data_IF_104329942545
#
_entry.id   IF_104329942545
#
_cell.length_a   1.000
_cell.length_b   1.000
_cell.length_c   1.000
_cell.angle_alpha   90.00
_cell.angle_beta   90.00
_cell.angle_gamma   90.00
#
_symmetry.space_group_name_H-M   'P 1'
#
loop_
_entity.id
_entity.type
_entity.pdbx_description
1 polymer ?
#
# COMPACT_ATOMS: atom_id res chain seq x y z
N UNK A 1 -27.21 35.16 -8.61
CA UNK A 1 -25.71 34.61 -9.27
C UNK A 1 -24.64 33.78 -7.84
N UNK A 2 -25.28 32.14 -7.68
CA UNK A 2 -25.04 31.60 -6.80
C UNK A 2 -23.38 31.25 -7.56
N UNK A 3 -22.15 31.94 -6.94
CA UNK A 3 -20.96 30.53 -6.97
C UNK A 3 -21.16 29.28 -6.45
N UNK A 4 -21.10 28.74 -7.04
CA UNK A 4 -20.17 27.29 -6.15
C UNK A 4 -19.06 27.19 -6.24
N UNK A 5 -18.70 27.20 -5.28
CA UNK A 5 -17.39 26.93 -4.73
C UNK A 5 -17.01 25.43 -4.74
N UNK A 6 -16.18 25.16 -5.83
CA UNK A 6 -15.45 23.91 -5.46
C UNK A 6 -15.06 23.47 -4.49
N UNK A 7 -14.71 22.82 -3.55
CA UNK A 7 -14.25 22.28 -2.46
C UNK A 7 -12.62 21.44 -2.70
N UNK A 8 -11.83 22.29 -3.41
CA UNK A 8 -10.64 21.42 -3.71
C UNK A 8 -9.95 21.02 -1.98
N UNK A 9 -9.78 19.74 -1.65
CA UNK A 9 -8.99 19.28 -0.38
C UNK A 9 -7.25 19.16 -0.55
N UNK A 10 -6.94 20.39 -0.10
CA UNK A 10 -5.85 20.10 0.44
C UNK A 10 -5.39 19.68 2.14
N UNK A 11 -4.93 18.28 1.91
CA UNK A 11 -4.17 17.89 2.98
C UNK A 11 -2.56 18.51 3.49
N UNK A 12 -2.47 19.95 4.48
CA UNK A 12 -1.38 19.97 4.91
C UNK A 12 -1.20 19.61 6.38
N UNK A 13 0.35 19.83 6.43
CA UNK A 13 1.03 19.36 7.76
C UNK A 13 1.44 19.89 8.54
N UNK A 14 1.99 19.98 9.82
CA UNK A 14 2.71 20.44 10.76
C UNK A 14 2.99 19.60 11.99
N UNK A 15 4.04 19.53 12.26
CA UNK A 15 5.16 18.87 12.95
C UNK A 15 4.51 19.73 14.84
N UNK A 16 4.37 18.84 15.94
CA UNK A 16 4.33 19.20 16.76
C UNK A 16 5.32 18.49 18.19
N UNK A 17 6.57 18.81 18.32
CA UNK A 17 7.24 18.53 19.05
C UNK A 17 6.36 18.04 20.38
N UNK A 18 6.52 16.93 20.84
CA UNK A 18 5.98 16.23 22.70
C UNK A 18 6.91 15.40 22.61
N UNK A 19 7.46 15.86 24.08
CA UNK A 19 8.83 14.47 23.93
C UNK A 19 7.99 13.43 24.78
N UNK A 20 7.51 12.47 24.61
CA UNK A 20 7.04 11.38 24.65
C UNK A 20 8.18 10.58 25.33
N UNK A 21 8.00 10.35 26.75
CA UNK A 21 8.69 9.22 27.01
C UNK A 21 8.87 8.14 25.96
N UNK A 22 10.14 7.53 25.94
CA UNK A 22 10.46 6.29 25.14
C UNK A 22 9.80 4.82 25.83
N UNK A 23 8.78 4.60 25.91
CA UNK A 23 8.26 3.48 25.79
C UNK A 23 8.71 2.00 24.63
N UNK A 24 9.90 1.32 24.90
CA UNK A 24 10.19 0.72 23.82
C UNK A 24 8.82 -0.18 23.60
N UNK A 25 8.57 -0.37 22.13
CA UNK A 25 7.43 -0.99 22.07
C UNK A 25 8.38 -2.84 22.26
N UNK A 26 7.17 -3.86 22.15
CA UNK A 26 7.63 -4.89 22.67
C UNK A 26 7.56 -5.46 21.34
N UNK A 27 8.14 -5.99 21.07
CA UNK A 27 8.22 -6.47 19.38
C UNK A 27 8.13 -8.20 19.69
N UNK A 28 7.22 -9.08 18.72
CA UNK A 28 6.73 -9.84 18.49
C UNK A 28 8.11 -10.37 18.16
N UNK A 29 8.70 -11.71 18.01
CA UNK A 29 9.80 -12.32 17.79
C UNK A 29 9.41 -13.08 16.96
N UNK A 30 9.26 -12.92 15.53
CA UNK A 30 9.18 -13.55 14.44
C UNK A 30 10.26 -14.22 14.24
N UNK A 31 11.10 -13.93 15.08
CA UNK A 31 12.64 -15.32 14.55
C UNK A 31 12.10 -17.01 14.94
N UNK A 32 10.83 -16.63 15.66
CA UNK A 32 10.56 -18.18 16.36
C UNK A 32 9.49 -18.98 15.15
N UNK A 33 9.46 -18.30 13.81
CA UNK A 33 9.01 -18.94 13.00
C UNK A 33 9.35 -19.71 12.67
N UNK A 34 9.53 -20.87 12.57
CA UNK A 34 10.10 -22.04 11.67
C UNK A 34 8.92 -22.10 10.48
N UNK A 35 9.63 -21.90 9.28
CA UNK A 35 9.11 -21.72 8.29
C UNK A 35 8.14 -23.12 8.05
N UNK A 36 7.46 -23.48 7.59
CA UNK A 36 7.14 -25.03 7.09
C UNK A 36 7.44 -24.78 5.58
N UNK A 37 7.30 -26.15 4.91
CA UNK A 37 7.76 -25.40 3.59
C UNK A 37 6.56 -25.31 2.90
N UNK A 38 7.02 -23.79 2.33
CA UNK A 38 5.92 -22.63 1.52
C UNK A 38 6.00 -23.03 0.32
N UNK A 39 4.53 -23.23 -0.74
CA UNK A 39 4.40 -23.50 -1.89
C UNK A 39 3.76 -22.79 -2.10
N UNK A 40 3.55 -21.94 -3.35
CA UNK A 40 2.33 -21.34 -3.85
C UNK A 40 1.34 -22.53 -4.73
N UNK A 41 -0.02 -22.34 -4.33
CA UNK A 41 -0.86 -23.60 -4.91
C UNK A 41 -2.09 -22.70 -5.72
N UNK A 42 -1.81 -23.06 -7.02
CA UNK A 42 -2.60 -22.40 -8.02
C UNK A 42 -4.22 -22.24 -7.94
N UNK A 43 -4.74 -21.75 -7.80
CA UNK A 43 -6.37 -21.70 -7.54
C UNK A 43 -7.18 -21.42 -9.00
N UNK A 44 -6.40 -20.47 -9.36
CA UNK A 44 -7.11 -19.50 -11.10
C UNK A 44 -5.94 -19.43 -11.83
N UNK A 45 -6.21 -19.81 -13.20
CA UNK A 45 -4.73 -19.30 -14.30
C UNK A 45 -5.83 -18.80 -15.36
N UNK A 46 -4.89 -17.97 -16.07
CA UNK A 46 -5.54 -17.16 -17.27
C UNK A 46 -4.16 -16.51 -18.07
N UNK A 47 -4.09 -16.52 -19.67
CA UNK A 47 -3.49 -15.89 -20.28
C UNK A 47 -4.05 -14.52 -20.97
N UNK A 48 -3.78 -13.31 -20.72
CA UNK A 48 -4.74 -12.05 -21.41
C UNK A 48 -3.41 -11.38 -21.45
N UNK A 49 -4.36 -10.74 -22.96
CA UNK A 49 -3.24 -8.99 -23.35
C UNK A 49 -3.96 -8.21 -22.25
N UNK A 50 -2.85 -7.65 -21.46
CA UNK A 50 -2.79 -6.27 -20.54
C UNK A 50 -3.76 -5.36 -21.41
N UNK A 51 -3.55 -5.10 -22.06
CA UNK A 51 -4.44 -4.12 -23.20
C UNK A 51 -6.01 -4.46 -23.49
N UNK A 52 -6.61 -5.93 -23.34
CA UNK A 52 -8.08 -6.09 -22.94
C UNK A 52 -8.39 -5.78 -21.72
N UNK A 53 -7.34 -6.44 -20.79
CA UNK A 53 -7.91 -5.72 -19.10
C UNK A 53 -8.38 -4.83 -18.64
N UNK A 54 -8.39 -3.92 -19.12
CA UNK A 54 -8.90 -2.17 -18.65
C UNK A 54 -8.41 -2.13 -17.55
N UNK A 55 -7.58 -2.14 -16.98
CA UNK A 55 -6.76 -2.12 -15.45
C UNK A 55 -6.83 -0.14 -14.70
N UNK A 56 -7.43 0.43 -16.27
CA UNK A 56 -8.13 1.55 -15.86
C UNK A 56 -9.31 2.01 -15.40
N UNK A 57 -10.22 0.83 -15.87
CA UNK A 57 -11.58 1.17 -15.47
C UNK A 57 -11.62 1.34 -13.99
N UNK A 58 -11.12 0.69 -13.11
CA UNK A 58 -10.51 1.11 -11.48
C UNK A 58 -10.20 2.50 -11.46
N UNK A 59 -9.64 3.21 -12.08
CA UNK A 59 -8.75 4.15 -11.71
C UNK A 59 -9.79 5.18 -11.78
N UNK A 60 -10.86 5.02 -12.70
CA UNK A 60 -11.87 5.96 -13.07
C UNK A 60 -12.94 6.15 -12.03
N UNK A 61 -12.93 4.87 -11.56
CA UNK A 61 -14.06 4.93 -10.31
C UNK A 61 -13.62 5.51 -8.86
N UNK A 62 -12.53 5.88 -9.00
CA UNK A 62 -11.87 6.52 -7.92
C UNK A 62 -11.96 8.06 -8.28
N UNK A 63 -12.69 8.40 -9.14
CA UNK A 63 -12.41 10.04 -9.13
C UNK A 63 -13.50 10.29 -8.42
N UNK A 64 -13.40 11.42 -7.37
CA UNK A 64 -14.57 12.11 -6.64
C UNK A 64 -15.84 11.95 -7.58
N UNK A 65 -16.29 11.33 -7.34
CA UNK A 65 -18.18 11.23 -7.99
C UNK A 65 -18.45 13.16 -8.05
N UNK A 66 -18.62 13.47 -9.40
CA UNK A 66 -19.32 14.76 -9.98
C UNK A 66 -21.05 14.43 -9.74
N UNK A 67 -21.49 14.47 -9.17
CA UNK A 67 -23.09 14.75 -9.42
C UNK A 67 -24.05 15.88 -10.13
N UNK A 68 -22.96 16.23 -11.06
CA UNK A 68 -23.23 17.76 -12.10
C UNK A 68 -23.46 16.72 -13.64
N UNK A 69 -24.69 16.48 -13.78
CA UNK A 69 -25.06 16.28 -15.08
C UNK A 69 -25.14 17.40 -15.95
N UNK A 70 -23.88 18.33 -16.18
CA UNK A 70 -23.52 19.22 -17.47
C UNK A 70 -23.18 18.44 -18.29
N UNK A 71 -23.95 18.84 -19.38
CA UNK A 71 -23.69 18.64 -21.02
C UNK A 71 -22.19 18.61 -21.11
N UNK A 72 -21.45 17.49 -21.84
CA UNK A 72 -20.26 17.56 -22.15
C UNK A 72 -19.68 19.22 -23.46
N UNK A 73 -18.96 19.60 -22.83
CA UNK A 73 -18.47 20.47 -23.95
C UNK A 73 -17.38 19.30 -24.86
N UNK A 74 -17.33 19.72 -26.06
CA UNK A 74 -16.31 19.31 -26.98
C UNK A 74 -15.05 19.00 -26.74
N UNK A 75 -14.33 18.08 -26.97
CA UNK A 75 -12.65 17.94 -26.00
C UNK A 75 -12.05 18.99 -26.36
N UNK A 76 -11.31 19.72 -25.72
CA UNK A 76 -10.49 20.11 -26.36
C UNK A 76 -9.32 20.95 -24.63
N UNK A 77 -9.75 19.26 -23.66
CA UNK A 77 -9.50 19.05 -22.70
C UNK A 77 -8.16 18.59 -22.20
N UNK A 78 -7.22 18.74 -21.50
CA UNK A 78 -5.94 18.78 -21.31
C UNK A 78 -5.82 16.89 -21.20
N UNK A 79 -5.24 15.84 -21.17
CA UNK A 79 -4.97 14.43 -20.97
C UNK A 79 -5.32 14.63 -19.37
N UNK A 80 -6.63 13.38 -19.92
CA UNK A 80 -7.03 12.97 -18.15
C UNK A 80 -5.78 11.42 -17.75
N UNK A 81 -5.84 11.40 -16.27
CA UNK A 81 -5.30 10.24 -15.62
C UNK A 81 -5.39 8.73 -16.35
N UNK A 82 -6.35 8.92 -16.79
CA UNK A 82 -6.65 7.07 -18.05
C UNK A 82 -6.16 7.46 -19.33
N UNK A 83 -6.04 8.80 -19.82
CA UNK A 83 -5.17 9.00 -21.20
C UNK A 83 -3.96 9.05 -21.26
N UNK A 84 -3.33 9.39 -19.93
CA UNK A 84 -1.85 9.62 -19.68
C UNK A 84 -1.54 7.67 -19.19
N UNK A 85 -2.24 7.03 -18.48
CA UNK A 85 -1.82 5.40 -18.19
C UNK A 85 -2.42 4.60 -19.26
N UNK A 86 -3.22 5.02 -20.03
CA UNK A 86 -3.41 3.77 -21.89
C UNK A 86 -2.02 4.13 -22.42
N UNK A 87 -1.82 5.31 -22.80
CA UNK A 87 -0.97 5.78 -23.49
C UNK A 87 0.37 5.38 -23.23
N UNK A 88 0.72 5.51 -21.80
CA UNK A 88 2.20 4.69 -21.30
C UNK A 88 2.07 3.07 -21.37
N UNK A 89 0.67 2.29 -21.12
CA UNK A 89 0.56 1.29 -21.24
C UNK A 89 0.66 0.44 -22.77
N UNK A 90 0.44 1.09 -23.39
CA UNK A 90 0.41 0.91 -24.96
C UNK A 90 1.75 0.96 -25.57
N UNK A 91 2.22 2.14 -24.94
CA UNK A 91 3.47 2.18 -25.48
C UNK A 91 5.02 1.04 -24.74
N UNK A 92 4.59 0.60 -24.21
CA UNK A 92 5.65 -0.19 -23.20
C UNK A 92 5.19 -2.62 -22.96
N UNK A 93 3.71 -2.46 -23.43
CA UNK A 93 3.54 -3.76 -23.39
C UNK A 93 3.96 -4.55 -24.57
N UNK A 94 4.90 -5.64 -24.45
CA UNK A 94 5.99 -6.54 -25.39
C UNK A 94 5.13 -7.82 -25.34
N UNK A 95 4.16 -8.49 -24.31
CA UNK A 95 4.11 -9.44 -23.70
C UNK A 95 3.02 -9.54 -23.51
N UNK A 96 2.04 -10.83 -23.77
CA UNK A 96 0.80 -11.29 -23.04
C UNK A 96 1.45 -11.51 -21.77
N UNK A 97 0.25 -12.06 -21.02
CA UNK A 97 0.78 -12.17 -19.45
C UNK A 97 0.45 -13.63 -19.13
N UNK A 98 0.90 -14.32 -18.24
CA UNK A 98 0.02 -15.10 -17.80
C UNK A 98 -0.55 -14.43 -16.14
N UNK A 99 -1.25 -15.04 -15.62
CA UNK A 99 -1.83 -14.31 -14.22
C UNK A 99 -2.28 -15.69 -13.57
N UNK A 100 -1.37 -15.87 -13.00
CA UNK A 100 -1.75 -17.23 -11.91
C UNK A 100 -1.84 -16.63 -10.44
N UNK A 101 -3.24 -16.56 -10.16
CA UNK A 101 -3.82 -16.13 -8.08
C UNK A 101 -3.97 -17.90 -7.73
N UNK A 102 -3.52 -17.56 -6.87
CA UNK A 102 -2.95 -19.14 -5.89
C UNK A 102 -2.90 -18.63 -4.03
N UNK A 103 -2.34 -19.43 -3.32
CA UNK A 103 -2.58 -19.65 -2.39
C UNK A 103 -0.83 -20.22 -1.53
N UNK A 104 -0.99 -19.57 -0.27
CA UNK A 104 0.22 -20.14 0.37
C UNK A 104 0.49 -19.60 1.83
N UNK A 105 1.60 -20.14 2.45
CA UNK A 105 1.47 -19.95 3.95
C UNK A 105 2.16 -18.81 4.18
N UNK A 106 1.94 -18.39 5.24
CA UNK A 106 2.00 -17.10 5.54
C UNK A 106 1.90 -16.90 7.44
N UNK A 107 2.29 -15.87 8.49
CA UNK A 107 1.85 -15.31 9.64
C UNK A 107 0.54 -14.23 9.60
N UNK A 108 -0.16 -14.92 10.51
CA UNK A 108 -1.19 -14.20 11.80
C UNK A 108 -0.58 -13.16 11.70
N UNK A 109 -1.10 -12.03 12.73
CA UNK A 109 -0.86 -10.95 13.50
C UNK A 109 -0.57 -11.74 14.77
N UNK A 110 -0.49 -12.29 15.56
CA UNK A 110 -0.56 -13.28 16.08
C UNK A 110 0.81 -14.23 16.48
N UNK A 111 1.52 -14.05 14.82
CA UNK A 111 2.40 -15.34 14.89
C UNK A 111 1.76 -16.70 14.35
N UNK A 112 0.71 -16.81 14.67
CA UNK A 112 0.11 -17.93 14.16
C UNK A 112 0.71 -18.39 12.58
N UNK A 113 -0.01 -19.45 12.14
CA UNK A 113 0.64 -20.09 10.99
C UNK A 113 -0.73 -19.98 9.69
N UNK A 114 -1.13 -18.72 8.64
CA UNK A 114 -1.97 -18.96 8.21
C UNK A 114 -2.10 -19.33 6.13
N UNK A 115 -3.19 -19.42 6.58
CA UNK A 115 -3.29 -19.65 4.60
C UNK A 115 -3.65 -18.08 3.88
N UNK A 116 -3.19 -17.38 2.93
CA UNK A 116 -3.39 -16.34 2.65
C UNK A 116 -2.87 -16.59 1.07
N UNK A 117 -3.68 -15.42 0.38
CA UNK A 117 -3.98 -15.80 -1.29
C UNK A 117 -2.81 -14.20 -1.64
N UNK A 118 -2.50 -14.27 -3.18
CA UNK A 118 -1.99 -13.12 -3.83
C UNK A 118 -2.08 -13.44 -5.45
N UNK A 119 -1.43 -13.10 -6.54
CA UNK A 119 -1.14 -13.35 -7.54
C UNK A 119 0.04 -13.09 -8.16
N UNK A 120 0.46 -14.28 -8.85
CA UNK A 120 1.58 -14.12 -10.00
C UNK A 120 1.32 -13.96 -11.36
N UNK A 121 1.91 -12.89 -12.10
CA UNK A 121 1.84 -12.43 -13.25
C UNK A 121 3.41 -13.06 -14.19
N UNK A 122 3.45 -13.32 -14.94
CA UNK A 122 4.77 -14.06 -16.06
C UNK A 122 4.48 -13.17 -17.53
N UNK A 123 5.69 -13.37 -17.90
CA UNK A 123 5.30 -12.85 -19.92
C UNK A 123 5.07 -14.52 -20.04
N UNK A 124 4.52 -14.42 -21.62
CA UNK A 124 3.84 -15.41 -21.75
C UNK A 124 5.05 -16.47 -22.55
N UNK A 125 6.44 -16.14 -22.30
CA UNK A 125 7.41 -16.51 -23.13
C UNK A 125 7.88 -17.45 -22.43
N UNK A 126 7.18 -17.14 -20.93
CA UNK A 126 8.20 -17.70 -20.03
C UNK A 126 9.79 -17.23 -19.37
N UNK A 127 10.22 -16.13 -19.78
CA UNK A 127 11.56 -15.45 -19.73
C UNK A 127 11.28 -14.42 -18.88
N UNK A 128 11.56 -13.86 -17.40
CA UNK A 128 11.78 -13.12 -16.85
C UNK A 128 12.60 -13.01 -16.25
N UNK A 129 13.17 -11.32 -16.54
CA UNK A 129 14.09 -10.40 -16.51
C UNK A 129 14.60 -10.59 -14.96
N UNK A 130 13.75 -10.39 -13.87
CA UNK A 130 13.86 -10.11 -12.15
C UNK A 130 12.76 -10.49 -11.61
N UNK A 131 12.24 -11.01 -11.05
CA UNK A 131 11.00 -10.95 -10.09
C UNK A 131 11.13 -9.55 -9.69
N UNK A 132 9.73 -9.08 -9.45
CA UNK A 132 9.26 -7.63 -8.89
C UNK A 132 8.64 -8.24 -8.19
N UNK A 133 8.83 -7.78 -6.68
CA UNK A 133 7.34 -8.09 -5.42
C UNK A 133 7.33 -6.88 -5.20
N UNK A 134 5.84 -6.75 -5.74
CA UNK A 134 4.85 -5.52 -5.57
C UNK A 134 3.53 -5.48 -3.81
N UNK A 135 3.97 -4.17 -3.79
CA UNK A 135 3.15 -4.03 -2.20
C UNK A 135 2.05 -3.20 -2.48
N UNK A 136 0.64 -3.41 -3.12
CA UNK A 136 -0.26 -3.18 -3.49
C UNK A 136 -0.59 -1.78 -2.22
N UNK A 137 -1.25 -0.95 -3.18
CA UNK A 137 -2.13 0.48 -2.70
C UNK A 137 -3.42 0.08 -1.51
N UNK A 138 -3.95 1.09 -0.70
CA UNK A 138 -4.95 0.85 0.28
C UNK A 138 -6.10 0.15 -1.06
N UNK A 139 -7.19 -1.14 -0.79
CA UNK A 139 -8.44 -1.47 -1.31
C UNK A 139 -8.95 -1.44 -0.46
N UNK A 140 -10.42 -1.40 -1.19
CA UNK A 140 -11.97 -1.94 0.27
C UNK A 140 -12.30 -2.72 -0.07
N UNK A 141 -12.71 -3.17 -1.49
CA UNK A 141 -13.59 -4.19 -1.56
C UNK A 141 -12.71 -5.64 -1.96
N UNK A 142 -12.96 -6.62 -1.78
CA UNK A 142 -12.53 -7.80 -2.03
C UNK A 142 -12.16 -8.04 -3.52
N UNK A 143 -13.01 -7.24 -4.56
CA UNK A 143 -12.86 -7.92 -5.65
C UNK A 143 -11.87 -6.55 -6.15
N UNK A 144 -10.86 -6.27 -5.18
CA UNK A 144 -9.73 -5.28 -5.61
C UNK A 144 -8.39 -6.16 -5.58
N UNK A 145 -8.92 -7.17 -4.52
CA UNK A 145 -7.66 -7.48 -4.62
C UNK A 145 -6.74 -8.61 -5.29
N UNK A 146 -5.67 -8.34 -5.59
CA UNK A 146 -4.65 -9.05 -6.70
C UNK A 146 -4.98 -10.65 -7.25
N UNK A 147 -5.77 -11.30 -6.14
CA UNK A 147 -6.09 -12.70 -6.47
C UNK A 147 -7.50 -12.57 -7.22
N UNK A 148 -8.43 -11.43 -7.02
CA UNK A 148 -9.41 -11.78 -7.90
C UNK A 148 -9.65 -10.67 -9.01
N UNK A 149 -8.70 -9.69 -9.14
CA UNK A 149 -8.71 -8.97 -10.33
C UNK A 149 -7.22 -8.94 -10.93
N UNK A 150 -7.08 -8.13 -12.50
CA UNK A 150 -5.97 -7.53 -12.73
C UNK A 150 -5.78 -5.99 -11.91
N UNK A 151 -4.25 -6.56 -11.29
CA UNK A 151 -3.87 -5.15 -10.98
C UNK A 151 -3.15 -4.47 -11.71
N UNK A 152 -3.23 -3.06 -11.46
CA UNK A 152 -2.73 -2.04 -12.78
C UNK A 152 -1.05 -2.58 -12.76
N UNK A 153 -0.44 -2.69 -11.66
CA UNK A 153 0.96 -2.91 -10.98
C UNK A 153 1.43 -4.34 -12.18
N UNK A 154 0.08 -5.31 -12.33
CA UNK A 154 1.11 -6.89 -13.29
C UNK A 154 1.14 -6.16 -14.63
N UNK A 155 1.27 -4.93 -14.53
CA UNK A 155 1.53 -4.47 -16.34
C UNK A 155 3.18 -4.89 -16.25
N UNK A 156 3.94 -4.84 -15.56
CA UNK A 156 5.68 -5.07 -15.41
C UNK A 156 6.11 -6.21 -15.67
N UNK A 157 4.65 -7.01 -16.05
CA UNK A 157 4.77 -8.80 -16.73
C UNK A 157 5.01 -8.13 -18.55
N UNK A 158 3.70 -7.98 -18.51
CA UNK A 158 3.97 -7.21 -20.23
C UNK A 158 5.49 -6.78 -20.19
N UNK A 159 6.25 -6.09 -19.73
CA UNK A 159 7.66 -5.84 -19.72
C UNK A 159 8.72 -6.85 -19.70
N UNK A 160 8.35 -8.42 -19.28
CA UNK A 160 9.22 -8.99 -19.15
C UNK A 160 9.11 -9.16 -17.81
N UNK A 161 8.82 -8.96 -17.22
CA UNK A 161 8.81 -9.16 -15.27
C UNK A 161 8.13 -9.78 -14.54
N UNK A 162 8.46 -10.93 -14.01
CA UNK A 162 7.98 -11.44 -13.21
C UNK A 162 7.42 -11.16 -11.48
N UNK A 163 5.99 -10.63 -11.75
CA UNK A 163 5.35 -9.65 -10.98
C UNK A 163 4.38 -10.33 -9.76
N UNK A 164 4.99 -10.50 -8.32
CA UNK A 164 4.20 -11.09 -7.44
C UNK A 164 3.85 -10.18 -6.18
N UNK A 165 2.49 -10.33 -6.09
CA UNK A 165 1.64 -9.32 -5.46
C UNK A 165 0.71 -10.23 -4.70
N UNK A 166 0.89 -9.94 -3.44
CA UNK A 166 -0.38 -10.44 -2.12
C UNK A 166 -1.06 -9.69 -2.06
N UNK A 167 -2.24 -10.64 -1.46
CA UNK A 167 -3.64 -9.84 -1.20
C UNK A 167 -3.85 -9.27 -0.04
N UNK A 168 -2.74 -9.09 1.12
CA UNK A 168 -2.54 -9.05 3.11
C UNK A 168 -3.75 -10.02 2.86
N UNK A 169 -3.94 -9.75 4.22
CA UNK A 169 -4.64 -10.10 5.34
C UNK A 169 -5.77 -9.85 5.39
N UNK A 170 -7.43 -9.94 5.03
CA UNK A 170 -8.19 -9.05 4.92
C UNK A 170 -9.24 -9.60 3.90
N UNK A 171 -7.80 -9.98 2.90
CA UNK A 171 -8.59 -9.98 0.99
C UNK A 171 -8.18 -11.23 0.76
N UNK A 172 -8.79 -11.39 -0.44
CA UNK A 172 -8.83 -12.87 -0.93
C UNK A 172 -9.08 -13.76 -0.45
N UNK A 173 -8.72 -15.23 0.03
CA UNK A 173 -9.05 -15.83 0.96
C UNK A 173 -9.43 -15.77 2.48
N UNK A 174 -8.81 -14.83 2.45
CA UNK A 174 -8.89 -14.51 4.34
C UNK A 174 -10.12 -13.08 4.29
N UNK A 175 -11.05 -12.96 3.00
CA UNK A 175 -11.78 -12.19 3.61
C UNK A 175 -12.40 -11.71 4.43
N UNK A 176 -13.19 -12.84 5.14
CA UNK A 176 -13.40 -12.97 6.45
C UNK A 176 -12.83 -12.37 7.72
N UNK A 177 -11.89 -12.01 7.42
CA UNK A 177 -10.50 -11.39 8.23
C UNK A 177 -10.87 -9.89 8.63
N UNK A 178 -10.60 -9.08 9.81
CA UNK A 178 -10.32 -7.95 9.80
C UNK A 178 -8.97 -7.87 9.01
N UNK A 179 -9.04 -6.61 8.16
CA UNK A 179 -7.34 -6.09 7.67
C UNK A 179 -6.34 -5.52 8.91
N UNK A 180 -5.24 -6.11 8.40
CA UNK A 180 -4.37 -5.58 9.77
C UNK A 180 -3.99 -4.55 9.16
N UNK A 181 -4.38 -3.64 9.01
CA UNK A 181 -4.07 -2.10 8.25
C UNK A 181 -3.11 -1.56 8.42
N UNK A 182 -1.67 -1.13 8.09
CA UNK A 182 -0.47 -0.69 8.33
C UNK A 182 -0.15 -1.65 9.34
N UNK A 183 -0.44 -2.60 9.65
CA UNK A 183 0.52 -3.42 10.09
C UNK A 183 1.74 -4.04 9.72
N UNK A 184 2.93 -3.44 10.24
CA UNK A 184 4.18 -3.24 9.28
C UNK A 184 4.73 -4.58 9.18
N UNK A 185 5.34 -5.51 10.23
CA UNK A 185 6.02 -6.52 9.68
C UNK A 185 5.21 -7.59 9.97
N UNK A 186 3.33 -7.94 10.02
CA UNK A 186 2.94 -8.81 9.71
C UNK A 186 2.65 -8.81 8.12
N UNK A 187 2.45 -7.08 7.54
CA UNK A 187 2.36 -7.26 6.31
C UNK A 187 3.59 -7.13 5.19
N UNK A 188 4.87 -7.45 5.78
CA UNK A 188 6.07 -7.36 5.01
C UNK A 188 6.31 -8.93 4.91
N UNK A 189 5.59 -9.58 6.21
CA UNK A 189 6.13 -10.94 5.97
C UNK A 189 4.90 -11.82 5.11
N UNK A 190 4.14 -11.40 5.31
CA UNK A 190 2.52 -11.87 3.97
C UNK A 190 3.45 -11.99 2.51
N UNK A 191 4.03 -10.93 2.40
CA UNK A 191 4.55 -9.93 0.95
C UNK A 191 5.95 -10.82 0.88
N UNK A 192 6.70 -11.15 1.65
CA UNK A 192 8.44 -12.05 1.25
C UNK A 192 7.66 -13.48 1.23
N UNK A 193 6.56 -13.98 2.12
CA UNK A 193 6.43 -15.47 2.17
C UNK A 193 5.98 -15.24 0.95
N UNK A 194 4.99 -14.81 -0.01
CA UNK A 194 4.70 -15.31 -1.21
C UNK A 194 6.07 -15.45 -1.91
N UNK A 195 6.96 -14.27 -2.15
CA UNK A 195 8.06 -14.06 -2.80
C UNK A 195 8.87 -15.64 -2.95
N UNK A 196 8.49 -15.91 -1.37
CA UNK A 196 9.36 -17.38 -1.36
C UNK A 196 8.51 -18.56 -2.19
N UNK A 197 7.14 -18.41 -1.95
CA UNK A 197 6.11 -19.52 -2.12
C UNK A 197 6.51 -19.80 -3.94
N UNK A 198 6.34 -18.39 -4.74
CA UNK A 198 6.28 -18.83 -5.88
C UNK A 198 7.58 -19.36 -6.81
N UNK A 199 8.80 -19.39 -5.75
CA UNK A 199 10.12 -19.76 -6.38
C UNK A 199 9.70 -21.42 -6.66
N UNK A 200 9.40 -22.30 -5.88
CA UNK A 200 9.00 -23.72 -6.66
C UNK A 200 7.85 -23.98 -7.55
N UNK A 201 6.99 -22.78 -7.65
CA UNK A 201 6.36 -22.92 -8.73
C UNK A 201 7.16 -22.72 -10.36
N UNK A 202 7.91 -21.58 -10.19
CA UNK A 202 8.46 -21.18 -11.21
C UNK A 202 9.76 -22.18 -11.44
N UNK A 203 9.77 -22.97 -10.67
CA UNK A 203 10.43 -24.17 -11.13
C UNK A 203 10.01 -25.23 -11.89
N UNK A 204 8.48 -25.47 -11.10
CA UNK A 204 7.91 -26.70 -11.42
C UNK A 204 7.09 -26.31 -12.94
N UNK A 205 6.81 -25.13 -13.71
CA UNK A 205 6.81 -24.45 -14.94
C UNK A 205 8.05 -24.51 -15.34
N UNK A 206 9.03 -24.76 -14.96
CA UNK A 206 10.40 -24.16 -15.80
C UNK A 206 10.51 -23.15 -16.57
N UNK A 207 9.90 -21.65 -15.62
CA UNK A 207 10.08 -20.56 -16.29
C UNK A 207 11.93 -20.33 -16.09
N UNK A 208 12.59 -19.22 -16.73
CA UNK A 208 13.44 -19.12 -16.66
C UNK A 208 13.43 -17.32 -16.42
N UNK A 209 14.49 -17.55 -15.16
CA UNK A 209 14.52 -16.34 -14.62
C UNK A 209 15.70 -15.71 -14.52
N UNK A 210 16.62 -14.76 -15.33
CA UNK A 210 17.61 -14.42 -15.54
C UNK A 210 18.45 -13.71 -14.79
N UNK A 211 17.60 -13.09 -13.33
CA UNK A 211 18.76 -12.39 -12.57
C UNK A 211 18.70 -13.08 -11.45
N UNK A 212 18.74 -13.47 -10.67
CA UNK A 212 18.90 -13.79 -9.48
C UNK A 212 18.52 -12.60 -7.88
N UNK A 213 18.27 -11.69 -8.59
CA UNK A 213 18.05 -10.27 -8.17
C UNK A 213 16.76 -9.94 -7.50
N UNK A 214 16.10 -9.21 -7.08
CA UNK A 214 14.24 -9.13 -6.89
C UNK A 214 14.66 -7.10 -6.89
N UNK A 215 13.74 -7.01 -7.54
CA UNK A 215 13.12 -5.08 -7.39
C UNK A 215 11.69 -5.24 -6.46
N UNK A 216 11.67 -4.39 -5.14
CA UNK A 216 10.55 -4.18 -4.44
C UNK A 216 9.99 -2.56 -4.95
N UNK A 217 8.75 -2.95 -5.04
CA UNK A 217 7.73 -1.72 -5.52
C UNK A 217 6.45 -1.28 -5.02
N UNK A 218 5.77 0.08 -4.33
CA UNK A 218 5.20 0.34 -3.85
C UNK A 218 4.69 1.48 -3.81
N UNK A 219 3.34 1.91 -3.55
CA UNK A 219 2.92 3.36 -3.65
C UNK A 219 1.54 3.63 -2.53
N UNK A 220 1.71 5.19 -1.71
CA UNK A 220 1.25 4.55 -1.03
C UNK A 220 0.99 3.75 0.38
N UNK A 221 0.03 3.11 0.85
CA UNK A 221 -0.09 2.05 1.34
C UNK A 221 1.23 0.87 1.33
N UNK A 222 1.19 0.47 -0.04
CA UNK A 222 2.28 -0.07 -0.50
C UNK A 222 3.60 0.32 -0.91
N UNK A 223 3.65 1.88 -0.68
CA UNK A 223 5.20 2.36 -0.30
C UNK A 223 5.96 2.04 0.86
N UNK A 224 4.49 2.65 2.32
CA UNK A 224 5.35 1.91 3.64
C UNK A 224 5.73 0.62 3.44
N UNK A 225 4.71 -0.13 3.11
CA UNK A 225 5.16 -1.50 3.32
C UNK A 225 6.22 -2.34 2.22
N UNK A 226 6.33 -1.72 1.42
CA UNK A 226 7.67 -1.89 0.26
C UNK A 226 9.05 -1.24 1.09
N UNK A 227 9.12 -0.45 2.10
CA UNK A 227 10.31 0.40 2.98
C UNK A 227 10.23 -1.43 4.08
N UNK A 228 9.24 -1.52 4.56
CA UNK A 228 8.95 -2.37 5.96
C UNK A 228 9.80 -3.64 4.95
N UNK A 229 9.29 -4.07 4.15
CA UNK A 229 9.25 -5.37 3.51
C UNK A 229 11.07 -5.16 2.86
N UNK A 230 11.68 -4.29 2.59
CA UNK A 230 13.23 -4.28 2.69
C UNK A 230 14.14 -4.29 3.94
N UNK A 231 13.47 -3.31 5.16
CA UNK A 231 14.17 -3.90 6.23
C UNK A 231 13.72 -4.95 6.55
N UNK A 232 12.54 -5.68 6.21
CA UNK A 232 12.71 -7.38 6.80
C UNK A 232 13.64 -8.09 6.64
N UNK A 233 13.84 -7.78 4.90
CA UNK A 233 14.44 -8.59 4.19
C UNK A 233 16.08 -8.28 4.32
N UNK A 234 16.31 -6.92 4.53
CA UNK A 234 17.81 -6.22 4.93
C UNK A 234 18.34 -6.89 6.73
N UNK A 235 17.57 -6.87 7.51
CA UNK A 235 17.63 -7.13 8.90
C UNK A 235 17.52 -8.96 9.29
N UNK A 236 16.76 -9.17 8.88
CA UNK A 236 16.62 -10.37 9.19
C UNK A 236 17.64 -11.47 8.54
N UNK A 237 18.24 -12.18 9.45
CA UNK A 237 19.36 -13.00 8.76
C UNK A 237 19.14 -13.96 7.87
N UNK A 238 17.66 -14.53 8.22
CA UNK A 238 16.87 -15.80 7.34
C UNK A 238 16.57 -15.06 5.81
N UNK A 239 16.50 -13.98 6.19
CA UNK A 239 16.22 -13.36 4.38
C UNK A 239 17.12 -12.67 3.64
N UNK A 240 18.35 -12.34 4.82
CA UNK A 240 19.62 -12.00 3.58
C UNK A 240 20.02 -12.69 2.88
N UNK A 241 20.27 -13.93 3.11
CA UNK A 241 21.00 -15.18 2.26
C UNK A 241 19.73 -15.21 1.40
N UNK A 242 18.29 -15.17 1.47
CA UNK A 242 17.09 -15.71 0.45
C UNK A 242 17.23 -14.69 -0.34
N UNK A 243 17.62 -13.46 -0.25
CA UNK A 243 17.14 -12.19 -1.38
C UNK A 243 18.48 -11.18 -1.51
N UNK A 244 18.57 -11.09 -3.03
CA UNK A 244 19.69 -9.75 -3.34
C UNK A 244 18.40 -9.06 -3.87
N UNK A 245 18.24 -7.71 -3.18
CA UNK A 245 17.84 -6.56 -3.70
C UNK A 245 18.63 -5.55 -4.71
N UNK A 246 17.85 -5.68 -5.84
CA UNK A 246 18.60 -4.79 -6.87
C UNK A 246 18.31 -3.29 -6.67
N UNK A 247 17.54 -3.30 -6.30
CA UNK A 247 16.80 -1.62 -6.49
C UNK A 247 15.19 -1.86 -5.27
N UNK A 248 14.92 -0.95 -4.97
CA UNK A 248 13.49 -0.09 -4.31
C UNK A 248 12.72 0.51 -4.96
N UNK A 249 11.65 0.97 -4.96
CA UNK A 249 10.97 2.00 -5.58
C UNK A 249 10.05 2.19 -4.54
N UNK A 250 9.70 3.30 -3.44
CA UNK A 250 8.93 3.61 -2.66
C UNK A 250 8.16 4.86 -2.92
N UNK A 251 6.80 4.99 -3.56
CA UNK A 251 6.26 6.16 -3.62
C UNK A 251 5.48 6.63 -2.79
N UNK A 252 5.22 7.70 -1.43
CA UNK A 252 4.19 8.39 -0.98
C UNK A 252 3.60 7.32 -0.05
N UNK A 253 4.31 6.86 0.53
CA UNK A 253 3.81 5.97 1.64
C UNK A 253 3.95 6.85 3.03
N UNK A 254 3.03 6.44 3.79
CA UNK A 254 2.86 7.02 5.20
C UNK A 254 4.13 6.27 6.19
N UNK A 255 5.15 6.82 5.53
CA UNK A 255 6.06 5.71 6.47
C UNK A 255 6.32 5.83 7.96
N UNK A 256 5.74 7.43 8.38
CA UNK A 256 5.73 7.93 10.26
C UNK A 256 3.98 8.08 9.93
N UNK A 257 3.76 6.56 10.86
CA UNK A 257 1.87 6.87 10.53
C UNK A 257 1.49 7.38 11.86
N UNK A 258 2.16 7.23 12.96
CA UNK A 258 1.76 8.48 14.17
C UNK A 258 1.98 10.21 13.76
N UNK A 259 3.32 10.17 12.83
CA UNK A 259 3.12 11.77 12.83
C UNK A 259 1.80 11.72 11.49
N UNK A 260 1.33 11.26 10.77
CA UNK A 260 0.55 11.25 9.74
C UNK A 260 -0.99 11.55 10.50
N UNK A 261 -1.23 10.42 11.28
CA UNK A 261 -2.67 10.67 12.22
C UNK A 261 -1.87 12.26 12.89
N UNK A 262 -1.27 12.55 13.72
CA UNK A 262 -1.18 13.79 13.92
C UNK A 262 -1.18 15.12 13.25
N UNK A 263 -1.01 14.90 11.97
CA UNK A 263 -1.34 16.21 11.28
C UNK A 263 -3.03 16.18 10.73
N UNK A 264 -3.41 14.75 10.62
CA UNK A 264 -4.85 14.84 10.21
C UNK A 264 -5.66 15.78 11.48
N UNK A 265 -5.01 14.96 12.86
CA UNK A 265 -5.98 15.61 14.06
C UNK A 265 -5.61 17.01 13.93
N UNK A 266 -4.37 17.22 13.81
CA UNK A 266 -4.23 18.97 13.71
C UNK A 266 -4.74 19.96 13.00
N UNK A 267 -5.51 19.65 11.68
CA UNK A 267 -6.22 20.29 11.13
C UNK A 267 -7.30 19.96 10.97
N UNK A 268 -7.66 18.74 11.64
CA UNK A 268 -9.24 18.13 11.87
C UNK A 268 -9.81 18.06 10.61
N UNK A 269 -8.54 17.38 9.70
CA UNK A 269 -9.02 17.06 8.13
C UNK A 269 -8.49 15.61 7.59
N UNK A 270 -9.06 14.85 6.76
CA UNK A 270 -8.42 13.64 6.15
C UNK A 270 -8.71 14.11 4.63
N UNK A 271 -7.96 13.08 3.84
CA UNK A 271 -8.10 13.24 2.26
C UNK A 271 -8.88 11.99 2.17
N UNK A 272 -8.66 10.97 3.03
CA UNK A 272 -9.30 9.44 2.70
C UNK A 272 -10.08 9.50 3.95
N UNK A 273 -11.25 9.52 4.03
CA UNK A 273 -12.09 9.06 5.40
C UNK A 273 -12.55 7.64 5.86
N UNK A 274 -12.52 6.96 4.80
CA UNK A 274 -11.86 5.37 5.81
C UNK A 274 -10.63 4.87 5.91
N UNK A 275 -9.50 5.83 5.93
CA UNK A 275 -8.51 5.65 6.69
C UNK A 275 -8.45 5.46 7.85
N UNK A 276 -9.25 6.24 8.05
CA UNK A 276 -9.31 6.64 9.96
C UNK A 276 -9.70 5.71 10.28
N UNK A 277 -10.66 4.79 10.66
CA UNK A 277 -11.65 3.67 10.98
C UNK A 277 -10.48 2.29 10.12
N UNK A 278 -9.99 2.79 9.19
CA UNK A 278 -9.07 1.05 8.76
C UNK A 278 -7.63 1.22 9.76
N UNK A 279 -7.08 2.35 10.06
CA UNK A 279 -5.97 2.42 10.82
C UNK A 279 -6.15 2.29 12.20
N UNK A 280 -7.58 2.48 12.76
CA UNK A 280 -7.35 2.56 14.37
C UNK A 280 -8.05 0.80 14.82
N UNK A 281 -8.90 0.10 13.38
CA UNK A 281 -8.93 -1.18 13.35
C UNK A 281 -7.47 -2.17 13.14
N UNK A 282 -6.47 -1.60 12.44
CA UNK A 282 -5.85 -2.11 12.13
C UNK A 282 -4.24 -2.34 13.15
N UNK A 283 -4.39 -1.04 14.06
CA UNK A 283 -3.18 -0.93 15.46
C UNK A 283 -4.13 -1.83 16.21
N UNK A 284 -5.67 -1.49 16.70
CA UNK A 284 -6.32 -2.39 17.22
C UNK A 284 -5.59 -3.94 17.56
N UNK A 285 -5.80 -4.28 16.69
CA UNK A 285 -5.13 -5.79 16.11
C UNK A 285 -3.94 -6.58 16.68
N UNK A 286 -3.39 -5.77 16.50
CA UNK A 286 -1.28 -5.78 17.10
C UNK A 286 -1.45 -5.39 18.40
N UNK A 287 -2.42 -5.46 19.46
CA UNK A 287 -2.88 -5.37 20.71
C UNK A 287 -2.88 -6.27 21.77
N UNK A 288 -1.97 -6.67 22.69
CA UNK A 288 -2.46 -7.42 23.86
C UNK A 288 -4.20 -7.24 24.00
N UNK A 289 -4.78 -5.92 24.07
CA UNK A 289 -5.61 -5.49 24.59
C UNK A 289 -6.08 -4.44 23.17
N UNK A 290 -7.33 -5.30 22.78
CA UNK A 290 -7.76 -4.48 21.60
C UNK A 290 -8.84 -3.15 22.11
N UNK A 291 -8.85 -2.17 21.21
CA UNK A 291 -9.22 -1.15 21.33
C UNK A 291 -11.12 -0.98 21.50
N UNK A 292 -11.75 0.29 22.30
CA UNK A 292 -12.96 0.13 22.22
C UNK A 292 -13.08 0.86 21.05
N UNK A 293 -14.13 0.23 20.34
CA UNK A 293 -14.26 1.25 19.33
C UNK A 293 -15.08 2.18 19.39
N UNK A 294 -16.06 2.30 20.20
CA UNK A 294 -16.88 3.20 20.75
C UNK A 294 -16.32 4.65 21.89
N UNK A 295 -14.94 4.22 21.99
CA UNK A 295 -14.21 5.31 22.58
C UNK A 295 -13.38 6.22 21.45
N UNK A 296 -13.06 5.65 20.06
CA UNK A 296 -12.33 6.32 18.84
C UNK A 296 -14.15 7.08 17.80
N UNK A 297 -15.21 6.34 17.54
CA UNK A 297 -15.49 6.60 16.51
C UNK A 297 -17.14 7.00 17.27
N UNK A 298 -17.32 8.22 16.65
CA UNK A 298 -19.29 9.44 16.72
C UNK A 298 -19.61 8.29 15.90
N UNK A 299 -21.17 8.45 16.16
CA UNK A 299 -22.34 7.68 15.13
C UNK A 299 -22.23 9.19 14.08
N UNK A 300 -22.71 8.47 12.90
CA UNK A 300 -23.28 7.29 12.25
C UNK A 300 -21.90 5.80 12.02
N UNK A 301 -20.42 6.45 12.14
CA UNK A 301 -19.77 5.35 11.90
C UNK A 301 -19.82 4.43 13.25
N UNK A 302 -19.78 4.55 13.88
CA UNK A 302 -19.96 3.92 15.32
C UNK A 302 -20.91 2.29 14.65
N UNK A 303 -22.00 2.98 14.23
CA UNK A 303 -23.18 2.15 14.11
C UNK A 303 -22.71 0.98 13.21
N UNK A 304 -22.06 1.59 11.92
CA UNK A 304 -22.13 0.86 10.78
C UNK A 304 -20.69 0.65 10.07
N UNK A 305 -19.77 0.98 10.92
CA UNK A 305 -18.59 0.83 10.91
C UNK A 305 -17.90 -1.13 10.02
N UNK A 306 -18.91 -1.77 10.71
CA UNK A 306 -18.70 -3.64 10.54
C UNK A 306 -19.16 -3.28 9.41
N UNK A 307 -20.39 -3.11 9.03
CA UNK A 307 -20.42 -3.22 7.22
C UNK A 307 -20.32 -2.43 6.81
N UNK A 308 -19.00 -1.12 6.48
CA UNK A 308 -18.94 0.25 6.05
C UNK A 308 -17.72 -0.19 5.48
N UNK A 309 -17.20 -0.84 6.85
CA UNK A 309 -15.03 -1.00 6.19
C UNK A 309 -15.10 -2.36 6.17
N UNK A 310 -15.20 -3.37 7.12
CA UNK A 310 -15.09 -4.63 7.33
C UNK A 310 -16.14 -5.89 6.61
N UNK A 311 -17.10 -5.61 5.64
CA UNK A 311 -17.98 -6.33 5.30
C UNK A 311 -17.13 -6.62 3.66
N UNK A 312 -16.06 -5.78 3.01
CA UNK A 312 -15.26 -5.20 1.97
C UNK A 312 -16.10 -5.70 0.52
N UNK A 313 -17.26 -4.76 0.95
CA UNK A 313 -18.10 -4.65 -0.21
C UNK A 313 -17.59 -3.24 -1.11
N UNK A 314 -17.39 -2.67 -0.09
CA UNK A 314 -17.13 -1.43 -1.00
C UNK A 314 -15.54 -0.41 -0.90
N UNK A 315 -15.43 -0.27 -2.55
CA UNK A 315 -13.80 0.36 -2.47
C UNK A 315 -13.98 1.88 -1.54
N UNK A 316 -12.41 2.01 -1.38
CA UNK A 316 -11.73 3.20 -0.88
C UNK A 316 -12.57 4.20 -1.06
N UNK A 317 -13.42 4.55 -1.98
CA UNK A 317 -13.92 5.82 -2.51
C UNK A 317 -15.35 5.83 -1.81
N UNK A 318 -16.03 4.44 -2.32
CA UNK A 318 -17.39 4.21 -1.49
C UNK A 318 -17.73 3.94 0.00
N UNK A 319 -16.83 3.15 0.63
CA UNK A 319 -16.57 3.74 2.09
C UNK A 319 -16.25 4.84 2.73
N UNK A 320 -15.54 6.18 1.79
CA UNK A 320 -15.58 7.10 2.19
C UNK A 320 -16.68 7.79 2.04
N UNK A 321 -17.19 7.79 0.90
CA UNK A 321 -18.82 8.11 0.35
C UNK A 321 -19.87 7.82 1.66
N UNK A 322 -19.95 6.56 2.24
CA UNK A 322 -20.59 6.20 3.27
C UNK A 322 -20.67 7.28 4.41
N UNK A 323 -18.92 7.55 4.66
CA UNK A 323 -18.73 7.97 6.06
C UNK A 323 -19.61 9.51 5.91
N UNK A 324 -19.44 10.05 4.57
CA UNK A 324 -19.91 11.39 4.15
C UNK A 324 -19.18 12.92 4.35
N UNK A 325 -18.04 12.83 5.97
CA UNK A 325 -17.31 13.49 6.31
C UNK A 325 -16.00 13.73 5.74
N UNK A 326 -15.30 14.50 5.97
CA UNK A 326 -13.85 14.72 5.82
C UNK A 326 -13.32 15.52 6.95
N UNK A 327 -13.96 15.74 8.03
CA UNK A 327 -13.03 16.35 9.32
C UNK A 327 -13.37 15.07 10.34
N UNK A 328 -12.18 15.26 11.08
CA UNK A 328 -11.58 13.91 12.09
C UNK A 328 -12.59 14.61 13.17
N UNK A 329 -12.76 15.27 13.45
CA UNK A 329 -13.65 16.18 14.86
C UNK A 329 -15.23 15.77 14.56
N UNK A 330 -15.95 14.85 13.53
CA UNK A 330 -17.17 14.77 12.82
C UNK A 330 -17.31 13.14 13.53
N UNK A 331 -16.03 12.60 12.91
CA UNK A 331 -15.59 11.20 12.80
C UNK A 331 -15.40 10.35 13.95
N UNK A 332 -14.03 11.14 14.91
CA UNK A 332 -14.01 10.66 16.36
C UNK A 332 -14.75 11.65 17.39
N UNK A 333 -14.66 10.97 18.33
CA UNK A 333 -14.73 11.12 19.98
C UNK A 333 -13.48 12.23 20.31
N UNK A 334 -14.05 13.32 20.99
CA UNK A 334 -12.73 13.88 21.56
C UNK A 334 -11.84 13.18 22.21
N UNK A 335 -12.10 11.85 22.84
CA UNK A 335 -10.85 10.98 23.43
C UNK A 335 -10.23 10.41 22.65
N UNK A 336 -10.59 10.31 21.18
CA UNK A 336 -9.79 9.78 20.22
C UNK A 336 -8.62 10.17 19.68
N UNK A 337 -8.59 12.12 20.28
CA UNK A 337 -8.03 12.51 19.49
C UNK A 337 -7.02 12.81 20.95
N UNK A 338 -6.88 12.68 21.84
CA UNK A 338 -6.60 13.17 22.63
C UNK A 338 -5.57 12.28 23.52
N UNK A 339 -4.11 12.55 22.97
CA UNK A 339 -2.83 12.09 23.71
C UNK A 339 -2.69 12.02 25.09
N UNK A 340 -3.74 12.56 26.02
CA UNK A 340 -3.90 12.23 27.81
C UNK A 340 -4.21 11.16 28.09
N UNK A 341 -5.23 11.38 27.02
CA UNK A 341 -5.94 9.85 27.33
C UNK A 341 -5.23 8.67 27.62
N UNK A 342 -5.35 7.11 28.38
CA UNK A 342 -4.84 6.10 28.50
C UNK A 342 -5.11 5.40 27.31
N UNK A 343 -6.00 5.03 26.35
CA UNK A 343 -6.50 4.44 25.05
C UNK A 343 -5.74 4.95 23.86
N UNK A 344 -5.99 6.28 24.12
CA UNK A 344 -5.28 7.39 22.57
C UNK A 344 -3.83 7.04 22.63
N UNK A 345 -2.94 6.93 23.87
CA UNK A 345 -1.92 6.95 24.54
C UNK A 345 -1.08 5.34 23.54
N UNK A 346 -1.92 4.36 24.21
CA UNK A 346 -1.87 2.97 23.50
C UNK A 346 -1.78 3.06 22.13
N UNK A 347 -2.88 3.72 21.49
CA UNK A 347 -2.94 3.50 20.14
C UNK A 347 -1.81 4.50 19.35
N UNK A 348 -1.38 5.33 20.23
CA UNK A 348 -0.02 6.23 19.71
C UNK A 348 1.29 5.23 19.67
N UNK A 349 1.23 4.67 20.70
CA UNK A 349 3.05 3.41 20.87
C UNK A 349 2.44 2.40 19.31
N UNK A 350 1.07 2.06 18.94
CA UNK A 350 1.02 0.93 18.24
C UNK A 350 1.35 2.29 16.79
N UNK A 351 0.95 3.22 16.36
CA UNK A 351 1.28 3.64 15.09
C UNK A 351 2.74 3.76 14.92
N UNK A 352 3.38 4.15 16.13
CA UNK A 352 4.79 4.56 16.46
C UNK A 352 5.69 3.32 15.87
N UNK A 353 5.25 1.90 16.72
CA UNK A 353 5.84 0.73 16.54
C UNK A 353 5.69 0.24 14.90
N UNK A 354 4.87 0.64 14.52
CA UNK A 354 4.16 0.35 12.78
C UNK A 354 4.79 1.53 11.92
N UNK A 355 5.50 2.78 12.02
CA UNK A 355 5.91 3.67 11.73
C UNK A 355 7.71 3.00 11.38
N UNK A 356 7.93 3.99 10.40
CA UNK A 356 9.43 3.31 9.67
C UNK A 356 10.87 3.97 10.62
N UNK A 357 11.45 2.66 11.43
CA UNK A 357 12.43 3.34 12.54
C UNK A 357 13.25 4.19 11.97
N UNK A 358 13.65 4.98 13.28
CA UNK A 358 14.60 5.92 13.07
C UNK A 358 16.25 5.41 13.13
N UNK A 359 16.10 4.24 13.29
CA UNK A 359 17.82 3.49 13.21
C UNK A 359 17.43 2.84 11.60
N UNK A 360 16.22 2.93 10.93
CA UNK A 360 16.46 2.06 9.38
C UNK A 360 17.45 2.44 8.63
N UNK A 361 18.34 1.80 7.94
CA UNK A 361 19.04 2.54 6.59
C UNK A 361 18.92 1.71 5.89
N UNK A 362 18.10 1.96 4.49
CA UNK A 362 18.19 1.26 3.24
C UNK A 362 19.65 0.56 3.09
N UNK A 363 19.98 -0.63 2.60
CA UNK A 363 21.17 -0.79 2.42
C UNK A 363 21.06 -1.18 0.55
N UNK A 364 20.00 -1.59 0.18
CA UNK A 364 19.63 -1.36 -1.50
C UNK A 364 20.14 -0.29 -1.74
N UNK A 365 19.98 -0.26 -2.77
CA UNK A 365 19.23 1.14 -3.76
C UNK A 365 18.16 1.55 -3.90
N UNK A 366 17.53 2.81 -3.28
CA UNK A 366 16.21 3.16 -3.05
C UNK A 366 16.08 4.26 -3.56
N UNK A 367 14.77 3.94 -4.71
CA UNK A 367 14.25 5.53 -5.51
C UNK A 367 12.96 5.52 -4.64
N UNK A 368 12.85 7.41 -4.03
CA UNK A 368 11.67 7.65 -3.69
C UNK A 368 10.67 8.83 -3.82
N UNK A 369 9.68 8.48 -4.08
CA UNK A 369 9.05 9.30 -4.89
C UNK A 369 7.98 10.06 -4.04
N UNK A 370 7.23 11.45 -3.89
CA UNK A 370 6.34 11.78 -3.57
C UNK A 370 6.02 13.22 -4.43
N UNK A 371 4.49 13.41 -4.52
CA UNK A 371 4.15 15.15 -5.23
C UNK A 371 3.98 15.54 -3.80
N UNK A 372 4.22 16.95 -3.75
CA UNK A 372 4.12 17.74 -3.29
C UNK A 372 2.78 18.32 -2.67
N UNK A 373 2.06 18.04 -3.63
CA UNK A 373 0.54 18.13 -3.65
C UNK A 373 -0.21 17.26 -3.66
N UNK A 374 0.42 16.01 -2.62
CA UNK A 374 -0.22 14.94 -2.17
C UNK A 374 -1.53 15.51 -1.34
N UNK A 375 -2.63 14.92 -1.50
CA UNK A 375 -3.55 15.76 -0.29
C UNK A 375 -3.75 14.73 0.54
N UNK A 376 -3.95 13.51 0.44
CA UNK A 376 -4.05 12.41 0.78
C UNK A 376 -2.63 11.52 2.02
N UNK A 377 -1.37 11.64 1.41
CA UNK A 377 -0.39 11.34 2.01
C UNK A 377 0.19 12.14 2.07
N UNK A 378 0.59 12.68 3.38
CA UNK A 378 1.00 14.21 3.90
C UNK A 378 2.83 14.05 3.36
N UNK A 379 3.55 14.85 2.61
CA UNK A 379 4.44 14.85 1.49
C UNK A 379 5.88 14.98 2.92
N UNK A 380 5.52 15.73 3.81
CA UNK A 380 6.41 15.40 5.20
C UNK A 380 7.29 13.99 5.55
N UNK A 381 6.23 12.74 5.17
CA UNK A 381 6.73 11.71 5.63
C UNK A 381 8.06 11.47 4.54
N UNK A 382 8.04 11.68 3.45
CA UNK A 382 9.09 11.68 2.55
C UNK A 382 10.04 12.46 2.56
N UNK A 383 9.84 13.67 3.59
CA UNK A 383 10.29 14.60 3.67
C UNK A 383 11.55 13.87 4.66
N UNK A 384 11.03 13.42 5.97
CA UNK A 384 11.49 12.62 7.20
C UNK A 384 12.02 12.04 6.89
N UNK A 385 12.05 10.77 5.86
CA UNK A 385 12.84 9.70 5.21
C UNK A 385 14.04 10.00 4.69
N UNK A 386 13.39 11.60 4.00
CA UNK A 386 15.10 12.28 3.29
C UNK A 386 15.97 12.85 4.16
N UNK A 387 15.45 13.49 5.30
CA UNK A 387 16.60 13.71 6.47
C UNK A 387 17.48 12.66 6.96
N UNK A 388 16.63 11.75 7.57
CA UNK A 388 17.19 10.31 8.31
C UNK A 388 18.27 9.78 7.20
N UNK A 389 17.65 9.57 6.27
CA UNK A 389 18.66 8.92 5.27
C UNK A 389 19.44 9.38 4.13
N UNK A 390 20.06 11.01 4.44
CA UNK A 390 20.71 11.87 4.20
C UNK A 390 22.14 11.52 5.06
N UNK A 391 21.26 11.68 6.78
CA UNK A 391 22.25 12.16 7.82
C UNK A 391 23.08 10.66 7.86
N UNK A 392 22.32 9.67 7.34
CA UNK A 392 22.94 8.02 7.38
C UNK A 392 24.01 8.14 5.70
N UNK A 393 23.93 8.78 4.97
CA UNK A 393 24.97 8.68 3.68
C UNK A 393 23.95 7.28 2.97
N UNK A 394 22.81 6.93 3.34
CA UNK A 394 21.92 6.35 2.31
C UNK A 394 22.23 5.83 1.15
N UNK A 395 22.29 5.27 0.05
CA UNK A 395 21.83 5.36 -1.40
C UNK A 395 20.57 5.38 -1.88
N UNK A 396 20.10 7.04 -2.15
CA UNK A 396 18.99 7.31 -2.21
C UNK A 396 18.81 8.15 -3.22
N UNK A 397 17.57 7.85 -4.00
CA UNK A 397 17.26 9.18 -5.03
C UNK A 397 15.81 9.32 -4.88
N UNK A 398 15.71 10.74 -4.76
CA UNK A 398 14.57 11.13 -4.17
C UNK A 398 14.01 11.81 -5.62
N UNK A 399 12.94 11.34 -5.83
CA UNK A 399 11.90 12.33 -7.14
C UNK A 399 11.26 12.70 -6.45
N UNK A 400 10.72 14.36 -6.06
CA UNK A 400 9.90 14.59 -5.24
C UNK A 400 9.42 16.43 -6.04
N UNK A 401 8.32 16.38 -6.28
CA UNK A 401 7.97 17.73 -6.90
C UNK A 401 6.44 17.99 -7.31
N UNK A 402 6.14 18.99 -8.00
CA UNK A 402 4.41 18.80 -7.94
C UNK A 402 3.96 18.52 -9.09
N UNK A 403 3.29 16.55 -8.59
CA UNK A 403 2.93 16.11 -9.67
C UNK A 403 1.58 15.77 -9.48
N UNK A 404 0.57 16.75 -8.74
CA UNK A 404 -0.26 16.69 -9.00
C UNK A 404 -0.76 16.10 -7.71
N UNK A 405 -1.99 15.67 -7.33
CA UNK A 405 -2.97 14.94 -6.69
C UNK A 405 -2.26 13.34 -6.15
N UNK A 406 -2.76 12.57 -5.21
CA UNK A 406 -2.24 11.32 -5.20
C UNK A 406 -1.95 10.41 -6.12
N UNK A 407 -3.34 10.48 -6.78
CA UNK A 407 -3.64 9.33 -7.89
C UNK A 407 -2.71 9.81 -9.15
N UNK A 408 -3.10 11.46 -9.39
CA UNK A 408 -1.82 11.92 -10.65
C UNK A 408 -0.46 11.46 -10.35
N UNK A 409 0.15 11.51 -8.79
CA UNK A 409 1.73 11.05 -8.44
C UNK A 409 1.63 9.71 -8.39
N UNK A 410 0.62 8.77 -8.38
CA UNK A 410 0.93 6.94 -8.52
C UNK A 410 1.18 6.44 -9.93
N UNK A 411 0.23 7.54 -10.65
CA UNK A 411 0.87 7.21 -12.46
C UNK A 411 1.99 7.78 -12.77
N UNK A 412 2.44 8.66 -12.45
CA UNK A 412 4.04 9.63 -12.74
C UNK A 412 4.50 8.45 -12.09
N UNK A 413 4.73 8.16 -10.98
CA UNK A 413 5.49 6.81 -10.20
C UNK A 413 5.57 5.69 -10.95
N UNK A 414 4.63 5.09 -11.43
CA UNK A 414 4.60 3.57 -12.03
C UNK A 414 5.20 4.27 -13.37
N UNK A 415 4.64 5.36 -13.92
CA UNK A 415 6.17 5.74 -15.45
C UNK A 415 7.18 6.08 -14.65
N UNK A 416 7.56 6.83 -14.34
CA UNK A 416 8.91 7.18 -13.57
C UNK A 416 9.78 5.22 -13.34
N UNK A 417 9.07 4.29 -12.82
CA UNK A 417 9.58 3.09 -12.70
C UNK A 417 9.87 2.54 -14.21
N UNK A 418 8.93 2.56 -14.95
CA UNK A 418 8.77 1.51 -15.69
C UNK A 418 10.09 2.10 -17.10
N UNK A 419 10.35 3.41 -16.76
CA UNK A 419 11.14 4.34 -17.83
C UNK A 419 12.57 3.69 -17.14
N UNK A 420 12.80 4.23 -15.84
CA UNK A 420 13.87 3.64 -15.26
C UNK A 420 14.46 2.27 -15.49
N UNK A 421 13.39 0.98 -15.24
CA UNK A 421 13.53 -0.27 -15.76
C UNK A 421 13.58 -0.56 -16.98
N UNK A 422 13.46 0.11 -18.31
CA UNK A 422 13.95 -0.01 -19.30
C UNK A 422 15.28 0.51 -19.83
N UNK A 423 16.16 1.32 -19.04
CA UNK A 423 17.14 1.73 -18.80
C UNK A 423 18.59 1.29 -18.67
N UNK A 424 18.01 -0.13 -17.55
CA UNK A 424 18.77 -0.69 -17.15
C UNK A 424 18.40 -2.28 -16.67
#
# INVERSE_FOLDING_TARGET
>A
MKRTSYILYPLLLFVVLVSCRHIEPEYVDFTKYKGQANAFVPMREQVSDIRDEQPWNNIETDLPYSTDTVRQPQRTSPLTVTDVARGFLEAMLTYKVHQVAGTYRSIGINGDSLTVSGKFFYPEDGVIKNLMIVSHYTIGANFEAPSETFSFEGMYAGMGYGVVMADYIGYGITVDSIHPYLQAETTAHNVIDMALAVRPFIAERGLKVLSDSVILMGYSQGGATTLHVQRVMESYPKYVSEFKIKKVYAGAGPYDIARTYDYSVKLDKTGIPCAVPLIIQGMSLGMDKPLEMSFFFKEPLLSNYPEWINSKKYTVNQMSTLIGVNRLSEILTPNGTDRTNRETARFYVELTSNSIPEDFVPKAPLYMFHSEDDETVPFINSQLMQRQFRDKKADVVYNFGHYGTHMRGAVTFMKAVADDLKTN
#
